data_IF_057466612287
#
_entry.id   IF_057466612287
#
_cell.length_a   1.000
_cell.length_b   1.000
_cell.length_c   1.000
_cell.angle_alpha   90.00
_cell.angle_beta   90.00
_cell.angle_gamma   90.00
#
_symmetry.space_group_name_H-M   'P 1'
#
loop_
_entity.id
_entity.type
_entity.pdbx_description
1 polymer ?
#
# COMPACT_ATOMS: atom_id res chain seq x y z
N UNK A 1 -1.93 8.91 -20.18
CA UNK A 1 -2.26 8.08 -18.89
C UNK A 1 -1.60 8.26 -18.08
N UNK A 2 -2.01 8.31 -17.03
CA UNK A 2 -1.50 9.12 -15.59
C UNK A 2 -1.65 7.72 -14.73
N UNK A 3 -0.02 8.13 -14.08
CA UNK A 3 -0.12 7.16 -13.42
C UNK A 3 0.41 8.09 -11.49
N UNK A 4 0.13 6.77 -10.90
CA UNK A 4 0.02 7.57 -9.43
C UNK A 4 0.79 6.56 -8.37
N UNK A 5 1.54 7.34 -7.36
CA UNK A 5 2.21 6.15 -6.84
C UNK A 5 1.67 6.51 -5.59
N UNK A 6 1.17 5.45 -4.85
CA UNK A 6 0.23 5.24 -3.33
C UNK A 6 1.40 5.01 -2.18
N UNK A 7 2.16 5.82 -1.72
CA UNK A 7 2.81 5.50 -0.66
C UNK A 7 1.65 5.52 0.69
N UNK A 8 1.86 3.91 1.60
CA UNK A 8 1.31 3.59 2.18
C UNK A 8 1.35 3.44 3.96
N UNK A 9 1.23 3.76 4.78
CA UNK A 9 1.16 3.53 6.10
C UNK A 9 0.47 2.85 7.01
N UNK A 10 0.99 2.53 8.25
CA UNK A 10 -0.28 1.85 8.81
C UNK A 10 -1.04 2.14 10.31
N UNK A 11 -0.40 2.74 10.57
CA UNK A 11 -0.66 3.31 12.02
C UNK A 11 -1.89 4.16 11.99
N UNK A 12 -2.21 4.71 10.84
CA UNK A 12 -3.83 5.60 10.43
C UNK A 12 -4.60 4.86 9.63
N UNK A 13 -4.57 3.86 9.40
CA UNK A 13 -5.19 2.65 8.85
C UNK A 13 -6.72 3.15 9.27
N UNK A 14 -7.97 3.06 8.85
CA UNK A 14 -9.33 2.73 8.97
C UNK A 14 -9.63 1.73 9.69
N UNK A 15 -10.00 1.70 10.85
CA UNK A 15 -9.77 0.56 12.31
C UNK A 15 -9.39 -0.15 12.78
N UNK A 16 -8.24 0.05 12.35
CA UNK A 16 -6.98 -0.09 13.51
C UNK A 16 -7.26 0.74 14.29
N UNK A 17 -7.61 0.09 15.84
CA UNK A 17 -7.59 0.88 17.04
C UNK A 17 -6.55 0.23 18.48
N UNK A 18 -6.37 -0.31 17.39
CA UNK A 18 -5.08 -1.20 18.68
C UNK A 18 -3.50 -1.38 18.12
N UNK A 19 -2.42 -0.88 18.41
CA UNK A 19 -1.65 -0.42 18.10
C UNK A 19 -0.46 -1.66 17.94
N UNK A 20 -0.84 -2.56 18.42
CA UNK A 20 -0.16 -4.03 18.44
C UNK A 20 -0.75 -4.65 16.98
N UNK A 21 -1.82 -3.66 16.07
CA UNK A 21 -1.91 -3.90 14.77
C UNK A 21 -0.98 -3.81 14.28
N UNK A 22 -0.17 -3.00 14.17
CA UNK A 22 0.69 -2.37 13.21
C UNK A 22 1.99 -3.02 13.04
N UNK A 23 2.90 -4.09 14.22
CA UNK A 23 3.90 -4.92 14.46
C UNK A 23 4.06 -6.06 14.61
N UNK A 24 4.55 -6.73 13.64
CA UNK A 24 5.08 -8.35 13.42
C UNK A 24 5.59 -8.94 15.18
N UNK A 25 5.95 -8.05 15.95
CA UNK A 25 6.19 -8.47 17.28
C UNK A 25 5.17 -9.33 17.97
N UNK A 26 3.61 -8.77 17.56
CA UNK A 26 2.49 -9.41 18.64
C UNK A 26 1.91 -9.92 16.93
N UNK A 27 1.86 -11.43 16.31
CA UNK A 27 1.90 -11.96 15.57
C UNK A 27 0.14 -11.93 15.46
N UNK A 28 -0.53 -12.41 16.11
CA UNK A 28 -2.16 -12.29 15.96
C UNK A 28 -2.90 -11.81 15.86
N UNK A 29 -2.09 -10.15 16.46
CA UNK A 29 -2.79 -8.69 15.91
C UNK A 29 -2.42 -8.37 14.68
N UNK A 30 -0.73 -8.53 14.40
CA UNK A 30 -0.54 -7.96 12.78
C UNK A 30 -1.51 -8.71 11.74
N UNK A 31 -1.51 -10.08 11.90
CA UNK A 31 -2.51 -10.47 11.21
C UNK A 31 -4.01 -9.71 10.48
N UNK A 32 -4.38 -9.74 11.86
CA UNK A 32 -5.43 -8.85 11.37
C UNK A 32 -5.39 -7.24 10.58
N UNK A 33 -4.03 -6.56 11.61
CA UNK A 33 -3.74 -5.31 10.82
C UNK A 33 -3.90 -5.54 9.71
N UNK A 34 -2.63 -6.28 9.15
CA UNK A 34 -2.65 -6.83 7.59
C UNK A 34 -3.41 -6.48 7.05
N UNK A 35 -4.70 -6.95 7.07
CA UNK A 35 -5.91 -7.41 6.40
C UNK A 35 -6.74 -6.18 6.11
N UNK A 36 -6.64 -5.22 7.57
CA UNK A 36 -7.09 -3.58 7.46
C UNK A 36 -6.43 -2.91 6.73
N UNK A 37 -5.20 -2.98 6.95
CA UNK A 37 -4.34 -1.92 6.09
C UNK A 37 -4.33 -2.56 4.28
N UNK A 38 -4.53 -3.68 3.98
CA UNK A 38 -4.48 -4.18 2.58
C UNK A 38 -6.10 -4.01 1.81
N UNK A 39 -7.18 -3.80 2.75
CA UNK A 39 -8.21 -3.40 2.63
C UNK A 39 -8.46 -1.81 2.34
N UNK A 40 -7.56 -0.80 3.16
CA UNK A 40 -8.06 0.58 2.89
C UNK A 40 -6.90 1.49 1.86
N UNK A 41 -5.37 0.57 1.36
CA UNK A 41 -4.94 1.15 0.32
C UNK A 41 -5.69 0.21 -1.09
N UNK A 42 -6.37 -0.86 -1.13
CA UNK A 42 -6.94 -1.56 -2.20
C UNK A 42 -8.57 -0.59 -2.11
N UNK A 43 -8.91 -0.06 -1.02
CA UNK A 43 -9.59 1.44 -1.38
C UNK A 43 -9.52 2.22 -2.11
N UNK A 44 -8.10 2.85 -1.53
CA UNK A 44 -7.33 3.89 -2.27
C UNK A 44 -7.43 3.90 -3.24
N UNK A 45 -6.65 2.93 -3.80
CA UNK A 45 -5.94 2.50 -5.15
C UNK A 45 -7.53 2.17 -6.08
N UNK A 46 -8.61 1.82 -5.68
CA UNK A 46 -9.30 1.71 -6.60
C UNK A 46 -10.62 3.14 -6.69
N UNK A 47 -10.26 3.59 -5.94
CA UNK A 47 -10.83 5.15 -5.85
C UNK A 47 -10.26 5.94 -7.18
N UNK A 48 -8.93 5.67 -7.19
CA UNK A 48 -7.46 6.23 -7.82
C UNK A 48 -8.29 5.76 -9.50
N UNK A 49 -8.17 4.58 -9.67
CA UNK A 49 -8.74 4.38 -10.90
C UNK A 49 -9.69 4.35 -11.21
N UNK A 50 -10.84 4.44 -10.75
CA UNK A 50 -12.47 4.93 -11.41
C UNK A 50 -12.20 6.64 -11.30
N UNK A 51 -11.35 7.09 -11.32
CA UNK A 51 -10.96 8.71 -11.63
C UNK A 51 -10.19 8.73 -12.74
N UNK A 52 -9.96 7.56 -13.47
CA UNK A 52 -9.43 7.86 -14.75
C UNK A 52 -7.81 7.72 -14.38
N UNK A 53 -7.46 7.21 -13.63
CA UNK A 53 -5.71 7.08 -13.34
C UNK A 53 -5.47 5.44 -14.00
N UNK A 54 -4.36 5.17 -14.66
CA UNK A 54 -3.97 3.85 -15.36
C UNK A 54 -3.40 2.86 -14.66
N UNK A 55 -2.37 3.49 -13.73
CA UNK A 55 -1.95 2.80 -12.85
C UNK A 55 -1.62 2.92 -11.96
N UNK A 56 -1.75 2.62 -10.52
CA UNK A 56 -0.96 2.91 -9.30
C UNK A 56 -0.16 1.91 -9.10
N UNK A 57 0.63 2.72 -8.59
CA UNK A 57 2.25 1.90 -8.11
C UNK A 57 2.19 1.97 -6.11
N UNK A 58 1.92 0.85 -5.95
CA UNK A 58 2.00 0.71 -4.00
C UNK A 58 3.13 1.04 -3.41
N UNK A 59 3.53 1.72 -2.36
CA UNK A 59 4.53 1.42 -1.95
C UNK A 59 4.71 1.32 -0.65
N UNK A 60 4.75 0.66 0.47
CA UNK A 60 4.47 -0.17 1.66
C UNK A 60 5.54 0.49 2.35
N UNK A 61 5.43 1.68 3.17
CA UNK A 61 6.27 2.06 3.63
C UNK A 61 6.20 1.62 5.37
N UNK A 62 5.52 1.14 6.10
CA UNK A 62 5.11 1.13 7.61
C UNK A 62 6.33 -0.20 7.83
N UNK A 63 7.18 0.64 8.87
CA UNK A 63 7.98 -0.99 9.96
C UNK A 63 8.86 -1.30 9.11
N UNK A 64 9.97 -0.63 8.40
CA UNK A 64 11.01 -0.52 7.42
C UNK A 64 10.52 -1.59 6.26
N UNK A 65 9.45 -1.48 5.87
CA UNK A 65 9.02 -2.56 4.77
C UNK A 65 8.96 -4.07 5.06
N UNK A 66 7.94 -4.26 6.42
CA UNK A 66 7.54 -5.70 6.12
C UNK A 66 6.37 -5.43 5.79
N UNK A 67 6.18 -7.11 5.34
CA UNK A 67 5.16 -7.60 4.76
C UNK A 67 3.86 -7.54 5.08
N UNK A 68 3.43 -5.58 4.92
CA UNK A 68 1.81 -5.40 5.37
C UNK A 68 1.23 -5.61 4.55
N UNK A 69 1.16 -5.40 3.22
CA UNK A 69 0.08 -5.52 2.48
C UNK A 69 0.10 -6.83 1.75
N UNK A 70 -1.09 -6.99 1.09
CA UNK A 70 -0.99 -8.44 0.75
C UNK A 70 -1.46 -8.38 -1.08
N UNK A 71 -0.38 -8.05 -1.57
CA UNK A 71 -0.50 -7.90 -3.11
C UNK A 71 -1.54 -8.42 -3.53
N UNK A 72 -1.69 -9.86 -3.43
CA UNK A 72 -2.76 -10.87 -4.43
C UNK A 72 -4.64 -10.26 -4.17
N UNK A 73 -4.45 -9.66 -3.32
CA UNK A 73 -5.71 -8.61 -2.61
C UNK A 73 -5.89 -7.10 -3.20
N UNK A 74 -4.69 -6.93 -4.14
CA UNK A 74 -5.06 -5.54 -4.68
C UNK A 74 -5.73 -5.25 -6.19
N UNK A 75 -6.23 -4.61 -6.27
CA UNK A 75 -7.33 -4.25 -7.65
C UNK A 75 -6.26 -4.57 -9.29
N UNK A 76 -6.64 -4.94 -9.89
CA UNK A 76 -6.45 -4.86 -11.32
C UNK A 76 -6.13 -3.42 -12.07
N UNK A 77 -4.56 -3.34 -12.41
CA UNK A 77 -4.25 -1.72 -12.42
C UNK A 77 -3.63 -1.33 -11.24
N UNK A 78 -3.63 -2.48 -10.40
CA UNK A 78 -2.39 -1.52 -8.57
C UNK A 78 -1.82 -2.76 -8.42
N UNK A 79 -0.11 -2.39 -8.30
CA UNK A 79 0.50 -3.28 -7.99
C UNK A 79 1.42 -2.67 -6.47
N UNK A 80 1.91 -3.67 -5.72
CA UNK A 80 2.77 -3.58 -4.88
C UNK A 80 3.89 -3.47 -5.44
N UNK A 81 4.71 -2.18 -5.22
CA UNK A 81 6.96 -2.43 -5.69
C UNK A 81 7.39 -2.93 -5.08
N UNK A 82 8.37 -3.46 -4.86
CA UNK A 82 9.12 -4.17 -4.38
C UNK A 82 10.57 -2.44 -3.97
N UNK A 83 10.71 -2.56 -2.79
CA UNK A 83 11.60 -1.79 -2.46
C UNK A 83 13.12 -1.49 -3.37
N UNK A 84 13.49 -1.97 -3.94
CA UNK A 84 14.61 -1.73 -5.01
C UNK A 84 13.79 -0.53 -6.73
N UNK A 85 12.35 -0.74 -6.71
CA UNK A 85 12.12 -0.34 -7.84
C UNK A 85 11.48 1.20 -7.39
N UNK A 86 11.46 1.77 -6.29
CA UNK A 86 10.74 3.02 -5.82
C UNK A 86 11.83 4.01 -6.17
N UNK A 87 12.44 3.65 -5.91
CA UNK A 87 13.54 5.23 -5.42
C UNK A 87 14.27 4.99 -7.94
N UNK A 88 14.42 4.23 -8.08
CA UNK A 88 14.51 4.36 -10.09
C UNK A 88 13.30 4.88 -10.21
N UNK A 89 11.62 4.63 -10.08
CA UNK A 89 11.00 5.02 -10.67
C UNK A 89 10.30 6.41 -10.28
N UNK A 90 10.54 6.62 -9.05
CA UNK A 90 10.90 8.22 -8.75
C UNK A 90 11.23 9.05 -9.37
N UNK A 91 13.06 9.10 -9.26
CA UNK A 91 13.70 9.91 -10.15
C UNK A 91 13.74 9.45 -11.36
N UNK A 92 13.16 8.81 -12.45
CA UNK A 92 12.46 8.19 -13.25
C UNK A 92 11.33 9.43 -14.37
N UNK A 93 10.93 9.83 -12.74
CA UNK A 93 9.49 10.09 -13.73
C UNK A 93 8.64 9.13 -13.32
N UNK A 94 8.62 8.11 -13.77
CA UNK A 94 7.62 7.41 -14.12
C UNK A 94 6.25 7.39 -13.57
N UNK A 95 6.01 7.84 -12.44
CA UNK A 95 4.68 8.14 -12.16
C UNK A 95 4.68 9.95 -11.69
N UNK A 96 3.10 9.93 -12.23
CA UNK A 96 2.91 11.90 -12.41
C UNK A 96 2.93 12.37 -11.58
N UNK A 97 2.45 11.73 -10.29
CA UNK A 97 2.07 11.80 -8.83
C UNK A 97 1.92 10.91 -7.98
#
# INVERSE_FOLDING_TARGET
MTRVLLLADMEGVSQIDDFRECWPIYPEYWQTGRQKMTADVAAAAQGLLDGGVTEVGVVNGHGFGYPNIIAEQLPAGARLLEAAEVNPALRGNEYDA
#
